data_IF_445090669493
#
_entry.id   IF_445090669493
#
_cell.length_a   1.000
_cell.length_b   1.000
_cell.length_c   1.000
_cell.angle_alpha   90.00
_cell.angle_beta   90.00
_cell.angle_gamma   90.00
#
_symmetry.space_group_name_H-M   'P 1'
#
loop_
_entity.id
_entity.type
_entity.pdbx_description
1 polymer ?
#
# COMPACT_ATOMS: atom_id res chain seq x y z
N UNK A 1 41.17 -15.09 13.51
CA UNK A 1 40.42 -14.23 14.22
C UNK A 1 39.59 -13.15 13.65
N UNK A 2 38.47 -13.46 12.89
CA UNK A 2 36.96 -13.76 13.98
C UNK A 2 36.52 -12.53 14.33
N UNK A 3 35.75 -11.90 13.67
CA UNK A 3 34.23 -11.58 13.50
C UNK A 3 33.41 -11.26 12.53
N UNK A 4 33.20 -12.99 12.52
CA UNK A 4 31.84 -13.21 12.23
C UNK A 4 30.77 -12.24 11.38
N UNK A 5 30.66 -12.57 10.15
CA UNK A 5 29.48 -13.59 9.40
C UNK A 5 28.40 -13.61 10.84
N UNK A 6 27.62 -12.49 11.30
CA UNK A 6 26.60 -12.33 11.63
C UNK A 6 25.71 -12.82 10.34
N UNK A 7 25.31 -14.25 10.49
CA UNK A 7 24.04 -14.52 9.87
C UNK A 7 22.95 -14.07 10.53
N UNK A 8 22.13 -13.27 10.32
CA UNK A 8 21.21 -12.30 10.69
C UNK A 8 20.02 -13.29 9.61
N UNK A 9 19.68 -14.53 9.90
CA UNK A 9 18.77 -15.52 9.44
C UNK A 9 17.78 -14.87 10.26
N UNK A 10 16.96 -13.42 10.14
CA UNK A 10 15.70 -13.56 10.47
C UNK A 10 15.11 -13.41 9.02
N UNK A 11 13.90 -13.42 9.26
CA UNK A 11 12.88 -13.23 7.88
C UNK A 11 13.43 -11.81 7.38
N UNK A 12 14.19 -11.47 6.18
CA UNK A 12 14.52 -10.72 5.02
C UNK A 12 13.13 -10.41 4.73
N UNK A 13 12.20 -9.66 5.23
CA UNK A 13 11.09 -8.51 4.92
C UNK A 13 11.80 -7.72 4.02
N UNK A 14 12.18 -7.87 2.74
CA UNK A 14 13.05 -7.04 1.95
C UNK A 14 12.12 -5.52 1.64
N UNK A 15 12.83 -4.43 2.81
CA UNK A 15 12.10 -3.16 2.62
C UNK A 15 13.51 -3.00 1.64
N UNK A 16 13.45 -3.21 0.38
CA UNK A 16 13.84 -2.94 -0.49
C UNK A 16 13.12 -1.19 -1.10
N UNK A 17 13.46 -0.23 -0.39
CA UNK A 17 12.84 1.00 -0.47
C UNK A 17 12.80 1.26 -1.80
N UNK A 18 13.64 0.81 -2.53
CA UNK A 18 14.04 0.78 -4.16
C UNK A 18 12.86 0.09 -4.76
N UNK A 19 11.85 0.74 -5.49
CA UNK A 19 10.79 0.16 -6.16
C UNK A 19 9.24 -0.17 -5.83
N UNK A 20 9.56 -0.63 -4.22
CA UNK A 20 8.02 -0.54 -3.88
C UNK A 20 7.50 0.00 -2.76
N UNK A 21 8.24 1.16 -3.06
CA UNK A 21 7.81 2.71 -1.59
C UNK A 21 6.41 2.74 -2.10
N UNK A 22 5.66 2.75 -3.14
CA UNK A 22 4.60 3.61 -3.71
C UNK A 22 3.25 2.78 -3.10
N UNK A 23 3.35 1.24 -3.42
CA UNK A 23 2.34 0.45 -2.43
C UNK A 23 2.41 0.72 -1.16
N UNK A 24 3.70 0.49 -0.27
CA UNK A 24 3.72 0.55 1.23
C UNK A 24 3.01 1.17 1.92
N UNK A 25 2.83 1.18 2.88
CA UNK A 25 2.08 1.12 3.90
C UNK A 25 2.88 2.36 4.90
N UNK A 26 2.63 3.98 5.07
CA UNK A 26 3.61 4.79 5.52
C UNK A 26 4.23 4.72 7.05
N UNK A 27 3.35 3.49 8.16
CA UNK A 27 3.76 2.99 9.12
C UNK A 27 5.34 1.84 9.01
N UNK A 28 5.30 1.68 7.46
CA UNK A 28 6.32 0.79 7.29
C UNK A 28 7.45 1.50 7.03
N UNK A 29 7.56 2.59 6.72
CA UNK A 29 8.48 3.93 6.74
C UNK A 29 9.43 3.92 7.37
N UNK A 30 9.26 3.56 8.88
CA UNK A 30 9.82 4.02 9.84
C UNK A 30 10.87 2.79 10.14
N UNK A 31 11.95 3.50 10.09
CA UNK A 31 13.22 2.53 10.26
C UNK A 31 13.12 1.67 11.44
N UNK A 32 12.96 2.01 12.51
CA UNK A 32 13.05 1.67 13.63
C UNK A 32 11.83 2.43 15.02
N UNK A 33 11.32 1.46 15.18
CA UNK A 33 9.96 1.85 16.18
C UNK A 33 10.42 2.07 17.57
N UNK A 34 10.03 2.62 18.71
CA UNK A 34 10.35 3.05 19.72
C UNK A 34 10.91 2.09 20.44
N UNK A 35 10.78 0.80 20.23
CA UNK A 35 11.65 -0.27 20.91
C UNK A 35 13.17 -0.64 20.45
N UNK A 36 13.51 -0.01 19.47
CA UNK A 36 14.27 -0.38 18.36
C UNK A 36 14.46 -1.82 17.75
N UNK A 37 12.95 -1.85 17.50
CA UNK A 37 12.50 -3.37 16.38
C UNK A 37 12.59 -2.50 14.98
N UNK A 38 12.66 -3.29 13.95
CA UNK A 38 12.46 -2.47 12.54
C UNK A 38 10.73 -2.82 12.55
N UNK A 39 10.11 -1.77 11.70
CA UNK A 39 8.74 -1.86 11.01
C UNK A 39 8.53 -3.22 10.55
N UNK A 40 7.55 -3.74 10.46
CA UNK A 40 7.04 -5.41 10.26
C UNK A 40 5.98 -5.27 9.27
N UNK A 41 5.93 -5.44 8.46
CA UNK A 41 4.50 -5.85 7.94
C UNK A 41 3.42 -6.66 8.73
N UNK A 42 2.19 -6.13 8.50
CA UNK A 42 0.98 -6.60 9.31
C UNK A 42 -0.53 -6.91 7.71
N UNK A 43 -1.14 -6.91 8.52
CA UNK A 43 -2.25 -7.08 7.89
C UNK A 43 -3.14 -5.83 7.76
N UNK A 44 -3.06 -4.88 8.23
CA UNK A 44 -3.67 -3.87 7.64
C UNK A 44 -2.16 -2.87 6.64
N UNK A 45 -0.85 -3.02 6.70
CA UNK A 45 -0.39 -2.81 5.38
C UNK A 45 -0.28 -3.52 4.33
N UNK A 46 -0.93 -4.75 4.28
CA UNK A 46 -0.99 -5.25 3.26
C UNK A 46 -2.67 -4.96 2.46
N UNK A 47 -4.00 -4.61 3.47
CA UNK A 47 -4.89 -3.85 3.18
C UNK A 47 -4.43 -2.30 2.41
N UNK A 48 -3.21 -2.06 2.63
CA UNK A 48 -3.00 -0.50 1.76
C UNK A 48 -2.21 -0.83 1.09
N UNK A 49 -1.32 -2.32 0.90
CA UNK A 49 -0.69 -2.35 -0.29
C UNK A 49 -1.79 -2.71 -1.36
N UNK A 50 -3.10 -3.15 -0.86
CA UNK A 50 -4.23 -3.82 -1.85
C UNK A 50 -4.69 -2.64 -2.36
N UNK A 51 -4.67 -1.45 -1.29
CA UNK A 51 -6.01 -0.53 -2.05
C UNK A 51 -5.06 0.14 -3.37
N UNK A 52 -3.38 0.17 -2.99
CA UNK A 52 -2.58 0.85 -4.17
C UNK A 52 -2.69 -0.13 -5.36
N UNK A 53 -2.65 -1.42 -4.85
CA UNK A 53 -2.86 -2.19 -6.33
C UNK A 53 -4.47 -2.03 -6.78
N UNK A 54 -5.84 -2.44 -6.42
CA UNK A 54 -6.38 -1.47 -7.05
C UNK A 54 -6.87 -0.39 -7.91
N UNK A 55 -5.97 0.45 -7.28
CA UNK A 55 -6.01 1.71 -8.19
C UNK A 55 -5.11 1.43 -9.33
N UNK A 56 -4.16 1.01 -9.02
CA UNK A 56 -3.35 0.15 -10.22
C UNK A 56 -3.81 -0.19 -11.85
N UNK A 57 -5.03 -0.71 -11.11
CA UNK A 57 -5.41 -2.26 -11.90
C UNK A 57 -6.74 -1.35 -12.51
N UNK A 58 -7.10 -0.31 -11.61
CA UNK A 58 -8.61 0.04 -12.83
C UNK A 58 -8.18 1.38 -13.26
N UNK A 59 -6.83 1.66 -12.86
CA UNK A 59 -6.41 3.41 -14.01
C UNK A 59 -5.31 2.63 -14.79
N UNK A 60 -5.19 1.45 -14.81
CA UNK A 60 -3.41 1.03 -15.38
C UNK A 60 -2.48 2.29 -15.16
N UNK A 61 -2.51 3.16 -13.42
CA UNK A 61 -1.62 3.88 -13.50
C UNK A 61 -0.72 3.70 -12.04
N UNK A 62 0.41 3.61 -12.08
CA UNK A 62 0.59 3.43 -10.52
C UNK A 62 0.69 3.82 -8.95
N UNK A 63 0.36 4.34 -8.13
CA UNK A 63 0.58 5.04 -7.06
C UNK A 63 1.47 6.12 -7.13
N UNK A 64 0.85 7.15 -6.74
CA UNK A 64 1.64 8.79 -7.29
C UNK A 64 2.32 8.82 -8.62
N UNK A 65 1.95 8.30 -9.90
CA UNK A 65 2.80 8.23 -10.94
C UNK A 65 2.88 9.56 -11.29
N UNK A 66 2.35 10.50 -10.68
CA UNK A 66 2.53 12.69 -11.10
C UNK A 66 3.53 12.99 -10.53
N UNK A 67 4.04 11.87 -9.21
CA UNK A 67 5.64 12.55 -8.83
C UNK A 67 6.66 11.62 -9.32
N UNK A 68 8.12 12.24 -9.35
CA UNK A 68 9.08 12.26 -10.52
C UNK A 68 9.47 11.13 -10.19
N UNK A 69 9.93 10.67 -8.72
CA UNK A 69 10.57 9.86 -7.95
C UNK A 69 10.56 9.53 -6.37
N UNK A 70 10.88 8.21 -6.03
CA UNK A 70 10.34 8.05 -4.55
C UNK A 70 10.50 8.27 -3.42
N UNK A 71 12.32 9.39 -3.19
CA UNK A 71 11.89 10.49 -2.34
C UNK A 71 10.84 11.61 -2.38
N UNK A 72 10.25 11.88 -3.45
CA UNK A 72 9.12 12.90 -3.50
C UNK A 72 7.73 12.28 -3.12
N UNK A 73 7.63 10.77 -3.39
CA UNK A 73 6.56 10.10 -2.61
C UNK A 73 6.91 9.99 -1.27
N UNK A 74 7.90 9.22 -0.70
CA UNK A 74 8.13 9.18 0.99
C UNK A 74 7.70 10.19 1.64
N UNK A 75 8.17 11.89 1.00
CA UNK A 75 8.02 12.88 1.63
C UNK A 75 6.41 13.39 1.61
N UNK A 76 5.50 13.15 0.32
CA UNK A 76 4.33 13.03 0.47
C UNK A 76 3.77 12.25 1.67
N UNK A 77 4.12 10.91 1.76
CA UNK A 77 3.50 10.05 2.99
C UNK A 77 3.54 10.48 3.91
N UNK A 78 5.12 11.07 4.19
CA UNK A 78 5.28 11.89 5.31
C UNK A 78 4.43 12.86 5.92
N UNK A 79 4.22 13.79 5.13
CA UNK A 79 2.53 14.54 5.33
C UNK A 79 1.52 13.75 4.89
N UNK A 80 1.66 12.87 5.33
CA UNK A 80 0.07 11.94 5.17
C UNK A 80 -0.95 12.44 3.37
N UNK A 81 0.14 12.51 2.84
CA UNK A 81 -0.52 13.16 1.36
C UNK A 81 -0.79 11.85 0.93
N UNK A 82 -1.86 11.37 0.25
CA UNK A 82 -2.46 10.02 -0.27
C UNK A 82 -2.86 10.44 -2.26
N UNK A 83 -2.62 9.61 -2.84
CA UNK A 83 -2.63 9.65 -4.14
C UNK A 83 -4.03 10.59 -4.27
N UNK A 84 -4.13 11.62 -5.26
CA UNK A 84 -5.24 12.38 -5.28
C UNK A 84 -6.06 11.98 -6.61
N UNK A 85 -7.57 11.76 -6.54
CA UNK A 85 -8.13 11.29 -7.34
C UNK A 85 -8.04 12.34 -8.93
N UNK A 86 -7.97 13.22 -8.63
CA UNK A 86 -7.71 14.02 -10.05
C UNK A 86 -6.73 14.07 -10.77
N UNK A 87 -5.17 12.97 -10.18
CA UNK A 87 -4.67 13.26 -11.21
C UNK A 87 -4.66 11.27 -11.62
N UNK A 88 -5.77 10.80 -11.84
CA UNK A 88 -6.06 9.23 -12.27
C UNK A 88 -7.53 9.88 -13.10
N UNK A 89 -7.56 8.56 -13.87
CA UNK A 89 -8.63 8.55 -14.93
C UNK A 89 -9.88 8.22 -14.02
N UNK A 90 -11.36 8.68 -14.05
CA UNK A 90 -12.54 8.25 -13.23
C UNK A 90 -12.70 6.84 -13.18
N UNK A 91 -13.11 6.51 -12.00
CA UNK A 91 -13.15 5.00 -11.39
C UNK A 91 -14.75 5.43 -11.37
N UNK A 92 -15.52 4.24 -10.92
CA UNK A 92 -16.90 4.25 -9.53
C UNK A 92 -16.33 5.06 -8.75
N UNK A 93 -17.33 5.49 -8.24
CA UNK A 93 -17.58 5.88 -7.12
C UNK A 93 -16.94 5.11 -5.55
N UNK A 94 -17.77 4.05 -5.70
CA UNK A 94 -17.94 2.89 -4.77
C UNK A 94 -15.94 2.29 -4.84
N UNK A 95 -15.78 2.58 -5.73
CA UNK A 95 -14.31 1.76 -5.67
C UNK A 95 -13.06 3.04 -5.46
N UNK A 96 -13.44 3.90 -5.67
CA UNK A 96 -12.96 5.06 -5.27
C UNK A 96 -12.68 5.57 -3.76
N UNK A 97 -13.90 5.25 -3.17
CA UNK A 97 -14.28 4.84 -1.47
C UNK A 97 -13.68 4.26 -1.04
N UNK A 98 -13.60 2.87 -1.84
CA UNK A 98 -12.81 2.00 -1.02
C UNK A 98 -11.50 1.76 -0.88
N UNK A 99 -10.75 2.53 -2.30
CA UNK A 99 -9.69 2.83 -2.13
C UNK A 99 -8.98 3.68 -0.83
N UNK A 100 -9.83 4.63 -0.97
CA UNK A 100 -9.27 6.03 -0.10
C UNK A 100 -9.54 5.08 1.69
N UNK A 101 -10.76 3.96 2.02
CA UNK A 101 -10.95 3.60 3.03
C UNK A 101 -9.46 2.98 2.82
N UNK A 102 -9.05 1.88 2.23
CA UNK A 102 -7.34 0.83 2.27
C UNK A 102 -6.47 1.92 2.59
N UNK A 103 -6.45 3.57 2.24
CA UNK A 103 -5.41 4.55 2.98
C UNK A 103 -6.19 5.20 4.33
N UNK A 104 -6.58 4.52 4.92
CA UNK A 104 -7.10 5.30 6.35
C UNK A 104 -5.79 5.60 6.80
N UNK A 105 -5.32 7.03 7.24
CA UNK A 105 -4.18 7.33 8.40
C UNK A 105 -4.47 6.44 9.51
N UNK A 106 -5.54 6.44 10.05
CA UNK A 106 -5.20 4.94 11.44
C UNK A 106 -5.17 3.51 10.99
N UNK A 107 -4.38 2.66 10.53
CA UNK A 107 -4.35 1.58 10.07
C UNK A 107 -5.33 0.49 10.69
N UNK A 108 -6.34 1.07 11.54
CA UNK A 108 -7.43 0.22 12.53
C UNK A 108 -8.81 0.84 11.92
N UNK A 109 -8.57 1.75 10.88
CA UNK A 109 -9.78 2.58 10.12
C UNK A 109 -9.68 1.56 8.77
N UNK A 110 -8.49 0.75 8.43
CA UNK A 110 -8.50 0.25 6.98
C UNK A 110 -9.62 -0.94 7.12
N UNK A 111 -10.21 -1.47 6.02
CA UNK A 111 -11.24 -2.24 5.92
C UNK A 111 -10.58 -3.32 6.02
N UNK A 112 -11.74 -4.37 6.62
CA UNK A 112 -11.55 -5.87 6.75
C UNK A 112 -11.19 -6.55 5.49
N UNK A 113 -10.06 -7.60 5.66
CA UNK A 113 -9.88 -8.62 4.75
C UNK A 113 -11.46 -9.18 3.60
N UNK A 114 -12.00 -9.37 5.13
CA UNK A 114 -13.43 -9.77 3.99
C UNK A 114 -14.37 -8.79 3.46
N UNK A 115 -14.19 -7.93 3.50
CA UNK A 115 -15.08 -6.55 2.52
C UNK A 115 -13.96 -6.56 1.67
N UNK A 116 -12.24 -6.55 1.49
CA UNK A 116 -11.64 -6.69 -0.11
C UNK A 116 -12.16 -7.72 -0.76
N UNK A 117 -12.56 -9.17 -0.01
CA UNK A 117 -12.34 -10.17 -0.88
C UNK A 117 -14.10 -10.19 -1.59
N UNK A 118 -15.01 -9.77 -1.01
CA UNK A 118 -16.63 -8.85 -1.27
C UNK A 118 -16.50 -8.31 -2.66
N UNK A 119 -15.86 -7.31 -2.13
CA UNK A 119 -15.20 -6.07 -3.60
C UNK A 119 -14.39 -6.79 -4.65
N UNK A 120 -13.69 -7.72 -4.86
CA UNK A 120 -13.36 -8.84 -5.91
C UNK A 120 -14.27 -9.58 -6.32
N UNK A 121 -14.89 -10.34 -5.40
CA UNK A 121 -16.34 -11.29 -5.72
C UNK A 121 -17.06 -10.44 -6.50
N UNK A 122 -17.40 -9.68 -6.45
CA UNK A 122 -18.63 -8.36 -6.92
C UNK A 122 -18.28 -7.95 -7.80
N UNK A 123 -16.90 -7.49 -8.42
CA UNK A 123 -16.77 -7.58 -9.83
C UNK A 123 -16.48 -8.08 -11.00
N UNK A 124 -16.01 -9.40 -10.27
CA UNK A 124 -15.75 -10.80 -10.89
C UNK A 124 -17.38 -11.06 -11.31
N UNK A 125 -18.05 -11.01 -10.26
CA UNK A 125 -20.07 -11.24 -10.64
C UNK A 125 -20.30 -10.32 -11.64
N UNK A 126 -19.86 -9.36 -11.65
CA UNK A 126 -20.55 -8.33 -12.47
C UNK A 126 -20.18 -8.62 -14.01
N UNK A 127 -18.50 -8.82 -13.65
CA UNK A 127 -18.21 -8.51 -15.45
C UNK A 127 -18.30 -10.00 -15.98
N UNK A 128 -18.80 -11.27 -15.10
CA UNK A 128 -19.19 -12.60 -15.62
C UNK A 128 -20.62 -12.78 -16.00
N UNK A 129 -21.12 -11.82 -15.51
CA UNK A 129 -22.67 -11.44 -16.09
C UNK A 129 -22.73 -10.49 -16.95
N UNK A 130 -22.11 -9.66 -17.48
CA UNK A 130 -21.56 -8.76 -18.94
C UNK A 130 -21.80 -9.24 -20.25
N UNK A 131 -21.06 -10.87 -20.26
CA UNK A 131 -20.65 -11.00 -21.28
C UNK A 131 -21.38 -12.25 -21.95
#
# INVERSE_FOLDING_TARGET
MYLEVISTSQASWTLNLKGNVRWMAPELLVLEREDGSPAQPSKQSDIFSFGSIMLQVLTNKIPYYYLLNDPAVILAMHKSEKPSQSHYPVLLEKHWQFIEQCWSTDPRDHPLMERADDMIRNEFYSLSRSC
#
